data_IF_677727751362
#
_entry.id   IF_677727751362
#
_cell.length_a   1.000
_cell.length_b   1.000
_cell.length_c   1.000
_cell.angle_alpha   90.00
_cell.angle_beta   90.00
_cell.angle_gamma   90.00
#
_symmetry.space_group_name_H-M   'P 1'
#
loop_
_entity.id
_entity.type
_entity.pdbx_description
1 polymer ?
#
# COMPACT_ATOMS: atom_id res chain seq x y z
N UNK A 1 -35.93 -20.34 6.18
CA UNK A 1 -35.04 -19.29 5.71
C UNK A 1 -34.47 -18.89 7.01
N UNK A 2 -33.24 -18.64 7.17
CA UNK A 2 -32.49 -17.73 8.05
C UNK A 2 -32.45 -16.78 7.79
N UNK A 3 -33.01 -15.56 8.65
CA UNK A 3 -32.93 -14.17 8.55
C UNK A 3 -31.64 -13.78 8.96
N UNK A 4 -31.25 -12.69 8.30
CA UNK A 4 -29.90 -11.58 8.11
C UNK A 4 -30.34 -10.95 9.61
N UNK A 5 -28.81 -10.97 10.44
CA UNK A 5 -28.81 -10.24 11.59
C UNK A 5 -28.92 -8.44 11.12
N UNK A 6 -29.95 -7.73 12.15
CA UNK A 6 -29.53 -6.75 11.52
C UNK A 6 -29.10 -5.76 13.31
N UNK A 7 -28.27 -4.85 13.14
CA UNK A 7 -27.43 -4.19 14.21
C UNK A 7 -27.33 -2.96 13.87
N UNK A 8 -27.70 -1.91 15.35
CA UNK A 8 -28.08 -0.50 15.00
C UNK A 8 -26.80 0.07 16.07
N UNK A 9 -26.35 1.12 15.89
CA UNK A 9 -25.41 1.87 16.63
C UNK A 9 -26.05 2.93 17.53
N UNK A 10 -26.09 2.02 19.07
CA UNK A 10 -26.72 2.18 19.86
C UNK A 10 -26.09 3.69 21.06
N UNK A 11 -24.41 3.99 20.64
CA UNK A 11 -23.89 5.09 21.25
C UNK A 11 -22.63 5.43 20.30
N UNK A 12 -22.69 6.38 20.16
CA UNK A 12 -20.83 7.19 20.03
C UNK A 12 -20.20 7.14 20.94
N UNK A 13 -19.04 6.78 20.65
CA UNK A 13 -17.69 6.91 21.76
C UNK A 13 -16.84 7.46 20.99
N UNK A 14 -15.86 8.42 21.79
CA UNK A 14 -14.52 8.88 21.50
C UNK A 14 -13.74 7.40 20.85
N UNK A 15 -12.93 7.69 19.75
CA UNK A 15 -11.89 7.31 19.10
C UNK A 15 -10.79 6.68 19.85
N UNK A 16 -10.63 5.53 20.47
CA UNK A 16 -9.26 4.64 21.32
C UNK A 16 -8.44 4.97 20.33
N UNK A 17 -6.96 5.45 21.27
CA UNK A 17 -5.93 5.65 20.40
C UNK A 17 -5.59 4.94 19.01
N UNK A 18 -5.65 3.57 19.60
CA UNK A 18 -5.20 2.72 18.09
C UNK A 18 -6.00 2.90 17.27
N UNK A 19 -7.42 3.69 17.31
CA UNK A 19 -7.79 3.66 16.19
C UNK A 19 -7.73 5.38 15.26
N UNK A 20 -7.04 5.92 15.90
CA UNK A 20 -6.10 7.10 15.69
C UNK A 20 -4.94 7.02 14.73
N UNK A 21 -4.27 5.88 15.73
CA UNK A 21 -2.99 5.56 14.75
C UNK A 21 -2.74 4.54 13.74
N UNK A 22 -3.70 3.79 13.79
CA UNK A 22 -4.21 3.21 12.65
C UNK A 22 -4.76 4.36 11.42
N UNK A 23 -5.54 5.07 11.58
CA UNK A 23 -5.21 6.42 10.59
C UNK A 23 -4.25 7.16 10.66
N UNK A 24 -3.57 7.32 11.47
CA UNK A 24 -2.30 7.86 10.83
C UNK A 24 -1.30 6.75 9.85
N UNK A 25 -1.10 5.87 10.23
CA UNK A 25 -0.37 4.91 9.43
C UNK A 25 -1.55 4.67 7.85
N UNK A 26 -2.46 5.17 7.27
CA UNK A 26 -2.80 4.85 6.32
C UNK A 26 -2.56 5.68 5.55
N UNK A 27 -2.73 6.92 6.43
CA UNK A 27 -2.16 8.52 5.77
C UNK A 27 -0.65 8.07 5.32
N UNK A 28 0.02 7.98 6.37
CA UNK A 28 1.73 7.67 5.86
C UNK A 28 1.45 6.92 4.76
N UNK A 29 0.81 5.83 4.61
CA UNK A 29 1.19 4.83 3.46
C UNK A 29 0.77 5.53 2.21
N UNK A 30 -0.44 6.07 2.22
CA UNK A 30 -1.26 6.89 1.25
C UNK A 30 0.18 7.63 0.49
N UNK A 31 0.41 8.37 1.37
CA UNK A 31 1.79 9.72 0.86
C UNK A 31 3.01 8.55 0.79
N UNK A 32 3.50 7.64 1.37
CA UNK A 32 4.43 6.52 0.82
C UNK A 32 4.25 6.56 -0.55
N UNK A 33 3.43 5.67 -1.18
CA UNK A 33 3.32 5.15 -2.56
C UNK A 33 3.52 6.02 -3.34
N UNK A 34 2.81 7.44 -3.38
CA UNK A 34 3.33 8.37 -4.36
C UNK A 34 4.87 8.86 -4.22
N UNK A 35 5.04 8.73 -3.22
CA UNK A 35 6.91 9.28 -3.34
C UNK A 35 7.95 7.93 -3.66
N UNK A 36 7.14 6.85 -3.58
CA UNK A 36 7.64 5.83 -4.29
C UNK A 36 7.97 5.57 -5.85
N UNK A 37 6.63 5.68 -6.42
CA UNK A 37 6.69 5.86 -7.97
C UNK A 37 7.29 7.40 -8.81
N UNK A 38 7.15 8.31 -8.16
CA UNK A 38 7.73 9.22 -8.40
C UNK A 38 9.40 9.35 -8.40
N UNK A 39 10.13 8.12 -7.32
CA UNK A 39 11.22 8.19 -7.04
C UNK A 39 11.47 7.12 -8.50
N UNK A 40 10.61 5.69 -8.75
CA UNK A 40 10.80 4.80 -9.21
C UNK A 40 10.91 4.67 -10.17
N UNK A 41 10.26 5.91 -10.86
CA UNK A 41 9.39 5.53 -12.27
C UNK A 41 10.05 6.71 -13.06
N UNK A 42 9.81 6.37 -14.09
CA UNK A 42 10.14 7.80 -14.95
C UNK A 42 8.77 8.17 -15.59
N UNK A 43 8.67 9.84 -16.03
CA UNK A 43 7.37 10.08 -16.77
C UNK A 43 6.07 9.46 -17.55
N UNK A 44 6.58 8.43 -17.81
CA UNK A 44 6.00 7.49 -19.10
C UNK A 44 5.51 5.97 -17.95
N UNK A 45 5.93 6.21 -16.88
CA UNK A 45 5.53 5.16 -15.65
C UNK A 45 6.27 3.97 -15.82
N UNK A 46 7.50 3.95 -16.73
CA UNK A 46 8.50 2.67 -17.18
C UNK A 46 8.97 2.85 -15.53
N UNK A 47 9.48 1.57 -14.87
CA UNK A 47 10.20 1.69 -14.19
C UNK A 47 12.18 2.13 -14.35
N UNK A 48 12.86 2.59 -13.08
CA UNK A 48 13.98 3.34 -13.84
C UNK A 48 14.73 1.79 -13.01
N UNK A 49 15.24 1.09 -14.34
CA UNK A 49 15.99 -0.02 -14.03
C UNK A 49 17.13 -0.03 -15.11
N UNK A 50 17.81 -1.16 -15.00
CA UNK A 50 18.66 -1.48 -15.93
C UNK A 50 18.43 -1.82 -17.20
N UNK A 51 19.29 -1.30 -18.72
CA UNK A 51 18.51 -1.63 -19.95
C UNK A 51 19.54 -3.21 -20.16
N UNK A 52 20.46 -3.57 -19.63
CA UNK A 52 21.47 -4.68 -20.05
C UNK A 52 20.82 -5.79 -19.00
N UNK A 53 20.42 -6.92 -19.24
CA UNK A 53 20.85 -8.26 -18.61
C UNK A 53 21.58 -9.03 -18.29
N UNK A 54 22.17 -8.87 -17.21
CA UNK A 54 23.75 -9.40 -17.44
C UNK A 54 23.73 -11.08 -17.00
N UNK A 55 22.05 -11.87 -16.34
CA UNK A 55 22.57 -12.90 -15.94
C UNK A 55 21.34 -13.44 -15.63
N UNK A 56 21.08 -14.86 -15.48
CA UNK A 56 20.01 -15.39 -14.28
C UNK A 56 19.70 -14.62 -12.83
N UNK A 57 21.14 -14.17 -12.21
CA UNK A 57 20.88 -13.67 -10.80
C UNK A 57 20.25 -12.34 -11.09
N UNK A 58 19.39 -12.17 -10.18
CA UNK A 58 18.59 -10.78 -9.86
C UNK A 58 17.49 -10.78 -10.99
N UNK A 59 16.42 -12.31 -11.44
CA UNK A 59 15.64 -12.11 -12.53
C UNK A 59 14.38 -11.41 -11.56
N UNK A 60 14.51 -11.78 -9.73
CA UNK A 60 13.60 -11.40 -9.19
C UNK A 60 13.68 -9.79 -8.58
N UNK A 61 14.40 -9.32 -9.18
CA UNK A 61 15.02 -8.34 -8.17
C UNK A 61 13.55 -7.11 -8.43
N UNK A 62 13.26 -7.24 -10.03
CA UNK A 62 11.96 -6.57 -10.47
C UNK A 62 11.13 -6.79 -10.35
N UNK A 63 10.29 -7.55 -9.52
CA UNK A 63 9.18 -8.06 -8.85
C UNK A 63 9.18 -7.87 -7.52
N UNK A 64 10.57 -7.95 -6.93
CA UNK A 64 10.55 -7.50 -5.38
C UNK A 64 10.43 -6.20 -4.99
N UNK A 65 10.96 -5.56 -5.93
CA UNK A 65 11.11 -3.95 -5.70
C UNK A 65 9.54 -3.39 -5.48
N UNK A 66 8.54 -4.23 -5.95
CA UNK A 66 7.32 -4.01 -5.12
C UNK A 66 7.01 -4.63 -4.37
N UNK A 67 7.47 -5.48 -3.74
CA UNK A 67 7.33 -6.54 -2.06
C UNK A 67 6.95 -5.04 -1.05
N UNK A 68 7.72 -4.28 -1.26
CA UNK A 68 7.41 -3.03 0.15
C UNK A 68 6.69 -1.80 -0.93
N UNK A 69 6.02 -1.86 -1.74
CA UNK A 69 5.17 -1.15 -2.22
C UNK A 69 4.20 -0.70 -1.27
N UNK A 70 4.11 0.44 -0.57
CA UNK A 70 3.49 0.89 0.23
C UNK A 70 1.55 1.05 0.31
N UNK A 71 1.17 -0.03 -0.21
CA UNK A 71 -0.12 0.50 -0.58
C UNK A 71 -0.97 -0.16 0.60
N UNK A 72 -2.13 0.71 1.04
CA UNK A 72 -2.57 0.69 2.30
C UNK A 72 -4.06 -0.53 1.59
N UNK A 73 -4.21 -0.91 0.07
CA UNK A 73 -5.48 -1.79 -0.32
C UNK A 73 -4.39 -2.13 -1.83
N UNK A 74 -4.51 -3.55 -1.73
CA UNK A 74 -4.24 -4.58 -3.06
C UNK A 74 -5.93 -4.57 -3.60
#
# INVERSE_FOLDING_TARGET
MRSIPKFEAGQKVAPPAWALWERRIIDICNQAGVAFVERYTHPDGTLVWRNDWPGMDGSDDAYESFWTLPLFYL
#
